data_IF_645155618312
#
_entry.id   IF_645155618312
#
_cell.length_a   1.000
_cell.length_b   1.000
_cell.length_c   1.000
_cell.angle_alpha   90.00
_cell.angle_beta   90.00
_cell.angle_gamma   90.00
#
_symmetry.space_group_name_H-M   'P 1'
#
loop_
_entity.id
_entity.type
_entity.pdbx_description
1 polymer ?
#
# COMPACT_ATOMS: atom_id res chain seq x y z
N UNK A 1 3.45 -0.14 23.50
CA UNK A 1 2.64 0.40 22.82
C UNK A 1 4.04 1.82 22.96
N UNK A 2 4.87 2.06 21.67
CA UNK A 2 5.01 3.47 21.44
C UNK A 2 5.59 4.25 20.76
N UNK A 3 4.40 5.24 20.77
CA UNK A 3 4.22 6.49 19.51
C UNK A 3 5.26 7.52 19.68
N UNK A 4 6.10 7.51 18.31
CA UNK A 4 6.85 8.92 18.17
C UNK A 4 6.02 9.89 16.49
N UNK A 5 6.25 10.70 17.82
CA UNK A 5 5.92 11.77 17.16
C UNK A 5 7.16 12.74 16.36
N UNK A 6 7.02 13.02 14.72
CA UNK A 6 7.81 13.24 13.94
C UNK A 6 8.67 14.77 14.08
N UNK A 7 9.23 15.55 14.27
CA UNK A 7 9.66 16.40 13.72
C UNK A 7 9.68 17.20 12.30
N UNK A 8 9.82 18.16 12.35
CA UNK A 8 9.49 18.79 10.74
C UNK A 8 10.96 18.38 9.87
N UNK A 9 11.65 18.76 10.60
CA UNK A 9 13.21 17.90 10.13
C UNK A 9 12.95 16.38 9.72
N UNK A 10 12.50 15.51 10.54
CA UNK A 10 12.51 14.44 10.30
C UNK A 10 11.43 13.68 9.35
N UNK A 11 10.40 14.92 9.25
CA UNK A 11 9.07 15.02 8.17
C UNK A 11 9.69 15.51 6.60
N UNK A 12 10.37 15.80 6.66
CA UNK A 12 11.12 16.62 5.23
C UNK A 12 11.79 15.08 4.98
N UNK A 13 12.78 14.83 5.50
CA UNK A 13 13.24 13.41 5.59
C UNK A 13 12.45 12.16 4.89
N UNK A 14 11.51 11.68 5.73
CA UNK A 14 10.20 11.31 5.11
C UNK A 14 9.96 11.12 3.64
N UNK A 15 9.54 12.98 3.80
CA UNK A 15 9.19 12.91 2.40
C UNK A 15 9.72 12.79 1.37
N UNK A 16 11.25 13.49 1.47
CA UNK A 16 11.98 12.81 0.05
C UNK A 16 11.84 10.79 0.11
N UNK A 17 12.26 10.01 0.80
CA UNK A 17 11.83 9.18 1.02
C UNK A 17 10.45 8.59 -0.04
N UNK A 18 9.04 8.90 0.62
CA UNK A 18 8.53 8.57 -0.20
C UNK A 18 7.77 9.06 -1.41
N UNK A 19 8.52 10.41 -1.52
CA UNK A 19 8.39 11.13 -2.93
C UNK A 19 9.15 9.50 -3.68
N UNK A 20 10.62 9.27 -3.42
CA UNK A 20 11.08 8.43 -4.00
C UNK A 20 10.30 6.86 -4.34
N UNK A 21 9.56 6.86 -3.42
CA UNK A 21 8.36 5.50 -3.51
C UNK A 21 7.30 6.00 -4.70
N UNK A 22 6.83 6.91 -4.65
CA UNK A 22 5.98 7.56 -5.76
C UNK A 22 6.53 7.00 -7.20
N UNK A 23 7.55 7.95 -7.23
CA UNK A 23 8.54 8.31 -8.36
C UNK A 23 8.98 6.44 -8.56
N UNK A 24 9.26 5.53 -7.74
CA UNK A 24 9.37 4.33 -8.40
C UNK A 24 8.13 3.62 -8.85
N UNK A 25 6.99 3.54 -8.20
CA UNK A 25 5.59 2.89 -8.93
C UNK A 25 5.48 3.45 -9.92
N UNK A 26 5.83 4.96 -10.50
CA UNK A 26 5.36 5.33 -11.93
C UNK A 26 6.56 5.04 -12.38
N UNK A 27 7.70 4.54 -12.84
CA UNK A 27 8.71 4.00 -13.48
C UNK A 27 8.33 2.46 -13.15
N UNK A 28 7.49 1.85 -12.05
CA UNK A 28 7.30 0.34 -12.95
C UNK A 28 5.89 0.37 -13.58
N UNK A 29 5.14 1.68 -13.41
CA UNK A 29 3.95 1.73 -14.21
C UNK A 29 3.83 1.74 -15.94
N UNK A 30 5.13 2.12 -16.57
CA UNK A 30 5.72 2.36 -17.36
C UNK A 30 6.23 0.90 -17.76
N UNK A 31 6.36 0.11 -17.31
CA UNK A 31 6.99 -1.43 -17.63
C UNK A 31 5.82 -2.72 -17.70
N UNK A 32 4.39 -1.92 -16.92
CA UNK A 32 3.11 -2.73 -16.77
C UNK A 32 2.65 -3.14 -17.97
N UNK A 33 2.45 -4.23 -18.50
CA UNK A 33 1.56 -4.85 -19.72
C UNK A 33 1.92 -5.98 -19.52
N UNK A 34 1.11 -6.44 -20.42
CA UNK A 34 1.20 -8.40 -20.67
C UNK A 34 2.35 -9.01 -21.21
N UNK A 35 3.26 -10.33 -20.91
CA UNK A 35 4.34 -10.83 -20.98
C UNK A 35 5.03 -10.06 -20.33
N UNK A 36 5.18 -9.27 -19.21
CA UNK A 36 6.36 -9.11 -18.31
C UNK A 36 6.46 -10.01 -17.17
N UNK A 37 7.12 -10.13 -16.39
CA UNK A 37 6.98 -11.21 -15.17
C UNK A 37 7.51 -10.22 -14.09
N UNK A 38 6.75 -10.50 -12.61
CA UNK A 38 7.06 -9.93 -11.49
C UNK A 38 8.21 -9.78 -11.09
N UNK A 39 9.37 -10.91 -11.41
CA UNK A 39 10.86 -10.56 -11.21
C UNK A 39 11.27 -9.26 -11.88
N UNK A 40 10.80 -9.11 -12.92
CA UNK A 40 11.35 -8.00 -14.19
C UNK A 40 11.20 -6.84 -13.52
N UNK A 41 10.14 -6.41 -12.78
CA UNK A 41 9.80 -5.58 -12.02
C UNK A 41 10.16 -5.31 -10.69
N UNK A 42 10.40 -6.54 -10.09
CA UNK A 42 11.38 -6.40 -8.89
C UNK A 42 12.81 -5.65 -9.04
N UNK A 43 13.47 -6.24 -10.58
CA UNK A 43 15.15 -5.87 -10.53
C UNK A 43 14.62 -4.26 -11.24
N UNK A 44 13.81 -4.08 -11.89
CA UNK A 44 13.68 -2.26 -12.28
C UNK A 44 13.28 -1.65 -11.03
N UNK A 45 12.40 -2.25 -10.06
CA UNK A 45 12.37 -0.98 -8.72
C UNK A 45 14.05 -1.39 -7.88
N UNK A 46 14.48 -2.29 -8.12
CA UNK A 46 15.90 -2.30 -7.38
C UNK A 46 16.77 -1.38 -7.64
N UNK A 47 16.93 -1.25 -9.07
CA UNK A 47 17.88 -0.44 -9.99
C UNK A 47 17.36 1.07 -9.63
N UNK A 48 16.06 1.60 -10.00
CA UNK A 48 15.89 2.90 -9.85
C UNK A 48 15.92 3.40 -8.26
N UNK A 49 15.37 2.48 -7.07
CA UNK A 49 15.43 2.74 -5.63
C UNK A 49 17.10 2.98 -5.61
N UNK A 50 18.12 2.13 -6.21
CA UNK A 50 19.65 1.97 -5.59
C UNK A 50 20.32 3.45 -6.33
N UNK A 51 19.96 3.96 -7.55
CA UNK A 51 20.53 4.89 -8.18
C UNK A 51 20.59 6.23 -7.78
N UNK A 52 18.88 6.13 -7.09
CA UNK A 52 18.47 7.50 -6.39
C UNK A 52 19.18 7.35 -4.91
N UNK A 53 20.11 6.37 -4.64
CA UNK A 53 21.01 6.39 -3.31
C UNK A 53 20.02 5.83 -2.18
N UNK A 54 19.04 5.39 -2.25
CA UNK A 54 18.19 4.89 -1.29
C UNK A 54 18.58 3.40 -1.41
N UNK A 55 17.95 2.10 -0.39
CA UNK A 55 17.96 0.91 0.01
C UNK A 55 16.74 0.59 -0.50
N UNK A 56 15.99 -0.41 -0.97
CA UNK A 56 14.46 -1.23 -0.68
C UNK A 56 14.65 -1.49 0.38
N UNK A 57 13.58 -1.60 1.50
CA UNK A 57 13.02 -2.05 2.64
C UNK A 57 12.47 -3.36 2.98
N UNK A 58 11.82 -4.01 1.68
CA UNK A 58 11.25 -5.16 1.91
C UNK A 58 12.04 -6.50 1.85
N UNK A 59 13.33 -6.54 1.26
CA UNK A 59 14.35 -7.41 0.99
C UNK A 59 14.88 -7.77 2.46
N UNK A 60 14.80 -9.35 2.89
CA UNK A 60 15.10 -9.40 4.10
C UNK A 60 14.59 -9.36 5.37
N UNK A 61 13.51 -8.59 4.69
CA UNK A 61 12.59 -8.16 6.16
C UNK A 61 11.68 -9.73 6.80
N UNK A 62 12.16 -9.53 7.77
CA UNK A 62 12.12 -11.23 9.00
C UNK A 62 10.23 -11.74 8.92
N UNK A 63 10.18 -12.77 8.91
CA UNK A 63 9.49 -13.84 9.03
C UNK A 63 9.02 -14.92 9.73
N UNK A 64 8.26 -14.36 10.77
CA UNK A 64 8.27 -15.49 12.36
C UNK A 64 7.84 -16.96 12.30
N UNK A 65 7.83 -17.57 10.73
CA UNK A 65 7.28 -18.42 10.21
C UNK A 65 8.04 -18.56 9.20
N UNK A 66 8.64 -18.06 8.54
CA UNK A 66 9.82 -19.05 7.15
C UNK A 66 10.95 -18.10 6.97
N UNK A 67 10.95 -17.93 5.92
CA UNK A 67 12.40 -17.36 5.49
C UNK A 67 11.97 -15.73 4.86
N UNK A 68 13.17 -14.55 5.26
CA UNK A 68 12.98 -13.36 5.57
C UNK A 68 12.34 -12.79 3.79
N UNK A 69 11.89 -12.43 3.56
CA UNK A 69 11.26 -11.65 2.30
C UNK A 69 12.23 -11.49 1.34
N UNK A 70 11.95 -12.45 0.58
CA UNK A 70 13.49 -12.47 -0.72
C UNK A 70 13.40 -11.35 -1.91
N UNK A 71 12.66 -10.39 -1.93
CA UNK A 71 12.45 -9.56 -3.10
C UNK A 71 12.51 -8.04 -2.60
N UNK A 72 12.48 -7.24 -3.25
CA UNK A 72 12.64 -5.66 -3.30
C UNK A 72 11.03 -5.22 -3.22
N UNK A 73 10.25 -5.62 -3.21
CA UNK A 73 8.81 -5.09 -3.98
C UNK A 73 7.99 -6.55 -4.08
N UNK A 74 6.50 -5.41 -3.29
CA UNK A 74 5.38 -7.11 -3.25
C UNK A 74 4.74 -6.96 -4.60
N UNK A 75 4.66 -7.92 -5.17
CA UNK A 75 3.90 -8.09 -6.02
C UNK A 75 2.28 -9.10 -6.56
N UNK A 76 1.19 -8.59 -6.21
CA UNK A 76 0.39 -9.27 -5.89
C UNK A 76 -0.68 -9.10 -6.86
N UNK A 77 -0.72 -10.26 -7.65
CA UNK A 77 -1.57 -10.29 -8.57
C UNK A 77 -3.28 -11.00 -8.53
N UNK A 78 -3.99 -10.68 -9.19
CA UNK A 78 -5.54 -10.60 -9.17
C UNK A 78 -6.10 -10.91 -7.36
N UNK A 79 -6.47 -12.06 -7.20
CA UNK A 79 -6.83 -12.60 -5.78
C UNK A 79 -5.44 -12.53 -4.70
N UNK A 80 -4.47 -12.30 -5.46
CA UNK A 80 -3.34 -12.23 -4.25
C UNK A 80 -3.41 -10.57 -3.37
N UNK A 81 -3.85 -10.99 -2.24
CA UNK A 81 -3.92 -9.72 -1.35
C UNK A 81 -2.59 -8.22 -1.21
N UNK A 82 -2.01 -8.73 -0.53
CA UNK A 82 -0.51 -8.59 -0.52
C UNK A 82 0.83 -9.82 -0.49
N UNK A 83 1.99 -8.95 -0.27
CA UNK A 83 2.84 -9.89 -0.02
C UNK A 83 3.55 -11.00 -1.17
N UNK A 84 3.03 -10.67 -2.27
CA UNK A 84 3.28 -11.50 -3.11
C UNK A 84 4.95 -11.53 -3.76
N UNK A 85 4.92 -12.58 -3.81
CA UNK A 85 6.97 -12.45 -4.28
C UNK A 85 6.99 -12.38 -5.58
N UNK A 86 7.86 -11.50 -6.11
CA UNK A 86 8.05 -11.37 -7.29
C UNK A 86 8.82 -13.11 -8.00
N UNK A 87 8.30 -13.45 -8.94
CA UNK A 87 8.45 -14.61 -9.79
C UNK A 87 8.86 -14.25 -11.23
N UNK A 88 9.76 -15.36 -11.96
CA UNK A 88 9.95 -15.18 -13.42
C UNK A 88 8.41 -16.25 -13.74
N UNK A 89 8.17 -17.15 -13.10
CA UNK A 89 6.85 -17.93 -13.54
C UNK A 89 5.47 -16.88 -13.37
N UNK A 90 5.54 -15.60 -12.75
CA UNK A 90 4.11 -14.93 -12.77
C UNK A 90 4.38 -14.10 -13.73
N UNK A 91 4.21 -14.15 -15.07
CA UNK A 91 3.95 -13.28 -16.07
C UNK A 91 2.35 -12.83 -16.19
N UNK A 92 2.39 -11.26 -16.24
CA UNK A 92 1.55 -10.66 -16.31
C UNK A 92 0.34 -10.99 -17.77
N UNK A 93 -1.01 -10.94 -17.33
CA UNK A 93 -1.87 -11.12 -18.49
C UNK A 93 -2.96 -9.93 -19.08
N UNK A 94 -3.07 -9.90 -20.42
CA UNK A 94 -4.68 -8.83 -20.40
C UNK A 94 -5.53 -9.41 -19.52
N UNK A 95 -5.95 -8.07 -18.59
CA UNK A 95 -7.19 -8.49 -17.77
C UNK A 95 -6.85 -8.77 -16.02
N UNK A 96 -5.05 -8.47 -16.44
CA UNK A 96 -4.85 -8.93 -14.74
C UNK A 96 -5.19 -7.26 -13.85
N UNK A 97 -5.03 -7.56 -13.04
CA UNK A 97 -4.59 -6.47 -11.88
C UNK A 97 -3.48 -7.13 -10.65
N UNK A 98 -2.31 -5.68 -10.54
CA UNK A 98 -1.28 -6.13 -9.95
C UNK A 98 -1.30 -4.91 -9.00
N UNK A 99 -1.07 -5.20 -7.54
CA UNK A 99 -0.61 -4.24 -6.30
C UNK A 99 0.20 -4.62 -6.59
N UNK A 100 1.00 -3.63 -6.66
CA UNK A 100 2.89 -3.36 -6.21
C UNK A 100 2.98 -2.68 -5.07
N UNK A 101 3.33 -3.01 -3.82
CA UNK A 101 4.04 -2.66 -2.90
C UNK A 101 5.44 -1.96 -2.79
N UNK A 102 5.86 -1.07 -2.50
CA UNK A 102 6.93 -1.01 -2.67
C UNK A 102 7.40 0.20 -1.21
N UNK A 103 8.45 -0.26 -0.35
CA UNK A 103 9.27 0.70 0.10
C UNK A 103 10.58 0.73 0.23
N UNK A 104 10.93 2.47 0.68
CA UNK A 104 12.50 2.95 0.33
C UNK A 104 13.03 3.53 1.90
N UNK A 105 13.83 3.37 1.88
CA UNK A 105 14.75 3.79 3.02
C UNK A 105 15.89 4.45 2.61
N UNK A 106 15.66 6.11 3.11
CA UNK A 106 16.50 7.47 2.16
C UNK A 106 17.16 8.03 3.98
N UNK A 107 17.99 8.63 3.62
CA UNK A 107 18.41 8.83 4.95
C UNK A 107 18.34 8.76 6.35
N UNK A 108 17.65 7.30 6.99
CA UNK A 108 17.07 6.62 7.75
C UNK A 108 15.81 6.77 8.06
N UNK A 109 14.93 7.18 7.15
CA UNK A 109 13.97 7.09 7.30
C UNK A 109 13.11 6.06 5.91
N UNK A 110 12.18 5.60 6.62
CA UNK A 110 11.38 4.48 5.51
C UNK A 110 10.11 5.51 4.76
N UNK A 111 10.10 5.16 3.21
CA UNK A 111 8.83 5.68 2.92
C UNK A 111 8.11 4.49 2.48
N UNK A 112 6.66 4.08 2.06
CA UNK A 112 6.11 3.42 2.29
C UNK A 112 4.96 3.43 1.07
N UNK A 113 4.36 2.68 0.16
CA UNK A 113 3.19 3.09 -0.73
C UNK A 113 3.21 2.09 -1.59
N UNK A 114 1.44 1.57 -1.81
CA UNK A 114 1.45 0.83 -2.88
C UNK A 114 0.28 1.05 -3.85
N UNK A 115 0.24 0.79 -5.17
CA UNK A 115 -0.73 1.31 -6.16
C UNK A 115 -1.21 0.12 -6.94
N UNK A 116 -2.47 -0.28 -6.99
CA UNK A 116 -2.97 -1.21 -7.61
C UNK A 116 -3.17 -1.21 -9.23
N UNK A 117 -2.22 -1.70 -10.45
CA UNK A 117 -2.43 -1.39 -11.76
C UNK A 117 -3.16 -2.14 -12.43
N UNK A 118 -3.78 -1.71 -13.88
CA UNK A 118 -4.51 -2.57 -14.59
C UNK A 118 -3.94 -2.68 -16.01
N UNK A 119 -3.43 -4.36 -16.39
CA UNK A 119 -3.14 -4.30 -17.05
C UNK A 119 -3.60 -4.74 -18.24
N UNK A 120 -3.70 -4.06 -19.21
CA UNK A 120 -4.51 -3.79 -20.46
C UNK A 120 -5.72 -3.65 -20.24
N UNK A 121 -6.75 -4.30 -20.80
CA UNK A 121 -8.05 -4.11 -20.75
C UNK A 121 -8.66 -4.59 -19.40
N UNK A 122 -9.47 -4.01 -18.38
CA UNK A 122 -9.71 -4.79 -17.48
C UNK A 122 -11.00 -5.10 -17.07
N UNK A 123 -11.24 -5.89 -16.50
CA UNK A 123 -13.42 -6.04 -16.49
C UNK A 123 -13.75 -4.94 -16.02
N UNK A 124 -14.69 -3.77 -16.04
CA UNK A 124 -15.69 -2.77 -15.68
C UNK A 124 -15.62 -2.99 -13.86
N UNK A 125 -16.28 -4.08 -13.59
CA UNK A 125 -16.86 -4.61 -12.58
C UNK A 125 -14.99 -4.69 -11.00
N UNK A 126 -14.19 -5.27 -12.02
CA UNK A 126 -12.86 -4.98 -11.30
C UNK A 126 -12.46 -3.46 -11.45
N UNK A 127 -12.44 -3.05 -12.36
CA UNK A 127 -12.27 -1.53 -12.73
C UNK A 127 -13.31 -0.56 -11.31
N UNK A 128 -14.24 -0.70 -11.20
CA UNK A 128 -14.90 -0.26 -9.67
C UNK A 128 -14.71 -0.74 -8.68
N UNK A 129 -13.75 -2.05 -8.30
CA UNK A 129 -12.83 -2.40 -7.21
C UNK A 129 -12.14 -1.67 -6.94
N UNK A 130 -11.38 -1.15 -8.47
CA UNK A 130 -9.55 -0.35 -7.91
C UNK A 130 -10.26 0.91 -7.38
N UNK A 131 -11.85 1.39 -8.39
CA UNK A 131 -11.61 2.96 -8.08
C UNK A 131 -12.38 2.79 -6.58
N UNK A 132 -13.24 2.15 -6.19
CA UNK A 132 -13.57 2.15 -4.80
C UNK A 132 -12.57 1.80 -3.70
N UNK A 133 -11.57 1.01 -4.32
CA UNK A 133 -10.56 1.05 -2.79
C UNK A 133 -9.78 2.08 -2.57
N UNK A 134 -9.44 2.63 -4.12
CA UNK A 134 -8.67 4.44 -4.00
C UNK A 134 -9.83 5.15 -3.10
N UNK A 135 -10.51 5.25 -3.57
CA UNK A 135 -11.35 6.72 -2.74
C UNK A 135 -11.48 6.16 -1.54
N UNK A 136 -11.55 4.97 -0.99
CA UNK A 136 -11.84 4.60 -0.04
C UNK A 136 -10.60 5.14 1.39
N UNK A 137 -9.42 4.94 0.63
CA UNK A 137 -7.92 5.57 1.41
C UNK A 137 -8.14 6.67 1.16
N UNK A 138 -8.35 7.78 0.75
CA UNK A 138 -9.40 9.15 0.23
C UNK A 138 -9.66 9.58 1.58
N UNK A 139 -10.87 8.72 1.81
CA UNK A 139 -11.94 9.00 2.81
C UNK A 139 -11.53 8.80 3.87
N UNK A 140 -9.94 7.96 4.13
CA UNK A 140 -9.64 7.52 5.40
C UNK A 140 -8.65 8.41 6.05
N UNK A 141 -7.67 9.08 4.88
CA UNK A 141 -6.59 10.03 5.30
C UNK A 141 -7.88 11.67 5.72
N UNK A 142 -8.62 11.77 5.24
CA UNK A 142 -9.97 12.98 5.14
C UNK A 142 -10.27 12.72 6.72
N UNK A 143 -10.08 11.69 7.10
CA UNK A 143 -10.63 11.65 9.11
C UNK A 143 -9.44 11.35 9.17
N UNK A 144 -7.50 11.34 8.92
CA UNK A 144 -6.72 10.99 10.06
C UNK A 144 -6.35 12.56 10.20
N UNK A 145 -6.97 13.21 10.99
CA UNK A 145 -6.58 14.83 11.72
C UNK A 145 -6.17 14.32 12.88
N UNK A 146 -5.59 15.58 13.81
CA UNK A 146 -5.43 15.74 14.96
C UNK A 146 -6.63 15.31 15.84
N UNK A 147 -6.67 14.51 16.63
CA UNK A 147 -7.81 15.02 18.01
C UNK A 147 -8.96 13.74 17.24
N UNK A 148 -8.69 13.40 16.58
CA UNK A 148 -9.21 12.19 15.83
C UNK A 148 -8.92 10.52 16.27
N UNK A 149 -9.38 9.77 16.28
CA UNK A 149 -8.97 8.16 16.61
C UNK A 149 -8.18 7.29 15.07
N UNK A 150 -7.89 6.09 15.14
CA UNK A 150 -7.66 5.53 14.41
C UNK A 150 -9.09 5.04 13.85
N UNK A 151 -9.85 4.58 14.89
CA UNK A 151 -11.09 3.96 14.45
C UNK A 151 -12.14 4.78 13.79
N UNK A 152 -11.50 6.02 13.90
CA UNK A 152 -12.22 7.34 12.86
C UNK A 152 -11.81 7.11 11.42
N UNK A 153 -10.37 6.77 10.94
CA UNK A 153 -9.87 5.76 9.78
C UNK A 153 -10.74 4.64 9.31
N UNK A 154 -10.64 4.05 9.93
CA UNK A 154 -11.42 2.61 9.61
C UNK A 154 -12.47 2.91 9.48
N UNK A 155 -13.69 3.12 10.14
CA UNK A 155 -14.75 3.50 10.00
C UNK A 155 -15.22 4.08 8.21
N UNK A 156 -14.44 5.07 8.11
CA UNK A 156 -14.92 5.99 6.89
C UNK A 156 -14.60 4.67 5.84
N UNK A 157 -13.47 3.88 5.73
CA UNK A 157 -13.17 2.60 4.65
C UNK A 157 -13.85 2.10 4.72
N UNK A 158 -13.62 1.16 6.29
CA UNK A 158 -15.26 -0.17 6.22
C UNK A 158 -16.78 0.85 5.61
N UNK A 159 -16.99 1.55 5.88
CA UNK A 159 -18.52 1.97 5.61
C UNK A 159 -18.66 2.28 4.25
N UNK A 160 -17.62 3.08 3.50
CA UNK A 160 -17.43 2.74 2.15
C UNK A 160 -17.69 1.84 1.25
N UNK A 161 -16.70 1.07 1.78
CA UNK A 161 -15.93 -0.46 0.68
C UNK A 161 -17.99 -1.03 0.91
N UNK A 162 -18.15 -1.38 2.00
CA UNK A 162 -19.55 -2.41 2.66
C UNK A 162 -19.92 -1.89 1.93
N UNK A 163 -20.49 -0.45 1.87
CA UNK A 163 -21.89 0.09 0.74
C UNK A 163 -21.25 -0.21 -0.91
N UNK A 164 -20.22 -0.58 -0.69
CA UNK A 164 -20.34 -0.76 -2.59
C UNK A 164 -20.16 -2.38 -2.23
N UNK A 165 -20.51 -3.18 -1.54
CA UNK A 165 -20.65 -4.58 -1.51
C UNK A 165 -19.43 -5.13 -1.42
N UNK A 166 -18.53 -4.47 -1.25
CA UNK A 166 -17.11 -4.98 -1.40
C UNK A 166 -16.81 -5.66 0.27
N UNK A 167 -15.64 -6.50 0.43
CA UNK A 167 -15.38 -7.14 1.72
C UNK A 167 -13.93 -5.91 2.25
N UNK A 168 -13.78 -5.77 3.11
CA UNK A 168 -13.06 -5.55 4.41
C UNK A 168 -11.94 -6.45 4.42
N UNK A 169 -10.43 -6.33 4.48
CA UNK A 169 -9.50 -7.00 5.18
C UNK A 169 -9.42 -7.01 6.47
N UNK A 170 -9.81 -7.86 7.58
CA UNK A 170 -9.55 -7.14 8.94
C UNK A 170 -8.34 -8.20 9.73
N UNK A 171 -7.75 -8.32 9.18
CA UNK A 171 -6.12 -9.56 9.74
C UNK A 171 -5.19 -8.70 9.64
N UNK A 172 -5.11 -7.72 8.56
CA UNK A 172 -3.81 -6.94 8.00
C UNK A 172 -4.13 -5.37 8.38
N UNK A 173 -3.58 -4.70 8.72
CA UNK A 173 -3.78 -3.64 8.99
C UNK A 173 -2.64 -2.20 8.83
N UNK A 174 -2.65 -1.19 8.66
CA UNK A 174 -1.74 -0.34 8.03
C UNK A 174 -0.98 0.12 9.69
N UNK A 175 -0.08 0.57 9.73
CA UNK A 175 1.20 1.05 10.61
C UNK A 175 1.81 2.60 10.98
N UNK A 176 2.44 2.82 11.94
CA UNK A 176 3.11 3.71 12.07
C UNK A 176 4.40 3.57 11.33
N UNK A 177 4.66 4.82 10.85
CA UNK A 177 6.28 4.70 9.98
C UNK A 177 7.07 5.59 10.48
N UNK A 178 8.43 5.33 10.39
CA UNK A 178 9.79 6.49 10.48
C UNK A 178 10.80 5.63 10.06
N UNK A 179 11.82 5.72 11.44
CA UNK A 179 12.94 4.55 11.35
C UNK A 179 13.00 3.26 11.42
N UNK A 180 11.91 3.05 11.76
CA UNK A 180 11.27 1.68 11.42
C UNK A 180 10.48 1.04 10.24
N UNK A 181 10.42 1.01 9.30
CA UNK A 181 9.32 0.04 8.76
C UNK A 181 7.56 0.14 8.87
N UNK A 182 8.04 -0.52 10.77
CA UNK A 182 6.78 -0.78 11.27
C UNK A 182 7.21 -0.18 12.19
N UNK A 183 6.02 1.29 12.66
CA UNK A 183 6.29 1.43 14.25
C UNK A 183 4.15 1.94 14.75
N UNK A 184 4.53 1.92 15.98
CA UNK A 184 3.09 2.21 16.45
C UNK A 184 2.56 3.72 15.96
N UNK A 185 1.13 3.84 15.79
CA UNK A 185 -0.32 2.64 16.32
C UNK A 185 -0.13 1.76 14.58
N UNK A 186 -0.87 0.34 15.41
CA UNK A 186 -1.81 0.13 14.00
C UNK A 186 -2.90 0.71 13.98
N UNK A 187 -2.84 0.81 12.10
CA UNK A 187 -4.15 1.03 11.87
C UNK A 187 -4.78 0.38 10.82
N UNK A 188 -5.80 -0.23 11.64
CA UNK A 188 -7.16 -0.95 10.76
C UNK A 188 -7.71 -0.14 10.00
N UNK A 189 -8.37 -0.71 8.51
CA UNK A 189 -9.39 -0.32 7.79
C UNK A 189 -10.78 -0.41 8.35
N UNK A 190 -10.93 -1.25 9.65
CA UNK A 190 -11.97 -1.06 9.87
C UNK A 190 -12.16 -0.40 11.49
N UNK A 191 -13.62 -0.08 12.23
CA UNK A 191 -13.19 0.34 13.03
C UNK A 191 -15.23 1.16 13.27
N UNK A 192 -14.67 1.65 14.95
CA UNK A 192 -16.20 2.78 15.07
C UNK A 192 -15.07 4.23 15.53
N UNK A 193 -16.39 5.13 15.23
CA UNK A 193 -16.03 6.52 15.65
C UNK A 193 -15.25 6.70 16.97
N UNK A 194 -14.10 7.57 17.20
CA UNK A 194 -13.79 7.85 18.39
C UNK A 194 -13.12 6.48 19.20
N UNK A 195 -12.73 5.30 18.68
CA UNK A 195 -11.95 4.46 19.15
C UNK A 195 -10.86 4.33 18.84
N UNK A 196 -9.66 3.75 19.91
CA UNK A 196 -8.80 3.46 19.50
C UNK A 196 -7.41 4.71 19.38
N UNK A 197 -6.41 4.58 19.12
CA UNK A 197 -5.43 5.57 19.40
C UNK A 197 -5.93 6.98 18.94
N UNK A 198 -5.83 7.80 19.90
CA UNK A 198 -5.87 9.62 19.45
C UNK A 198 -5.05 10.05 18.34
N UNK A 199 -5.37 10.36 17.75
CA UNK A 199 -4.23 10.93 16.40
C UNK A 199 -3.67 12.37 17.07
N UNK A 200 -2.52 12.18 16.88
CA UNK A 200 -1.65 13.58 17.36
C UNK A 200 -0.68 13.92 16.38
N UNK A 201 -0.85 16.06 16.05
CA UNK A 201 0.00 16.52 15.02
C UNK A 201 1.24 15.62 15.00
N UNK A 202 2.17 15.79 13.85
CA UNK A 202 3.51 14.94 14.06
C UNK A 202 3.42 13.07 13.89
N UNK A 203 2.35 12.93 14.17
CA UNK A 203 2.40 11.42 13.70
C UNK A 203 2.58 10.68 12.09
N UNK A 204 3.33 9.94 11.73
CA UNK A 204 3.79 9.64 10.66
C UNK A 204 2.98 8.13 10.71
N UNK A 205 1.79 7.46 9.51
CA UNK A 205 0.94 6.62 9.78
C UNK A 205 0.61 6.14 8.13
N UNK A 206 1.19 4.59 7.56
CA UNK A 206 0.42 4.30 6.14
C UNK A 206 -0.83 3.70 6.48
N UNK A 207 -1.62 4.18 5.49
CA UNK A 207 -2.96 4.12 5.21
C UNK A 207 -3.40 3.35 4.21
N UNK A 208 -3.84 2.04 4.47
CA UNK A 208 -3.61 0.92 3.18
C UNK A 208 -4.86 0.05 3.30
N UNK A 209 -6.05 0.44 2.95
CA UNK A 209 -7.00 -0.11 2.39
C UNK A 209 -6.92 -1.69 1.74
N UNK A 210 -7.03 -2.91 1.95
CA UNK A 210 -7.01 -3.72 1.61
C UNK A 210 -8.51 -4.22 1.14
N UNK A 211 -9.10 -4.66 -0.06
CA UNK A 211 -10.48 -4.73 -0.18
C UNK A 211 -10.54 -5.81 -1.23
N UNK A 212 -11.56 -6.53 -0.98
CA UNK A 212 -11.86 -7.72 -1.72
C UNK A 212 -13.30 -7.58 -2.55
N UNK A 213 -13.17 -8.44 -3.64
CA UNK A 213 -14.38 -8.33 -4.88
C UNK A 213 -15.08 -8.84 -4.03
N UNK A 214 -14.96 -10.22 -3.44
CA UNK A 214 -16.06 -11.41 -2.86
C UNK A 214 -15.93 -11.04 -1.02
N UNK A 215 -15.82 -12.25 -0.84
CA UNK A 215 -15.80 -12.50 0.81
C UNK A 215 -14.75 -12.09 1.24
N UNK A 216 -14.49 -11.76 2.79
CA UNK A 216 -13.11 -10.48 3.19
C UNK A 216 -11.92 -11.51 3.60
N UNK A 217 -12.31 -12.86 3.69
CA UNK A 217 -11.49 -13.90 3.83
C UNK A 217 -10.56 -14.04 3.44
N UNK A 218 -9.30 -14.06 3.93
CA UNK A 218 -8.49 -14.41 3.28
C UNK A 218 -7.19 -15.77 3.79
N UNK A 219 -6.42 -16.00 3.29
CA UNK A 219 -5.55 -17.20 3.86
C UNK A 219 -4.53 -16.97 3.13
N UNK A 220 -3.16 -17.63 4.01
CA UNK A 220 -1.70 -17.92 3.76
C UNK A 220 -1.26 -18.36 2.79
N UNK A 221 -0.60 -18.43 1.67
CA UNK A 221 0.04 -18.85 0.25
C UNK A 221 1.20 -19.99 0.64
N UNK A 222 1.46 -21.44 0.49
CA UNK A 222 2.44 -22.15 0.80
C UNK A 222 3.92 -21.53 0.70
N UNK A 223 3.70 -20.27 0.08
CA UNK A 223 5.14 -19.40 0.07
C UNK A 223 5.36 -19.21 1.76
N UNK A 224 4.59 -18.80 2.42
CA UNK A 224 4.51 -18.07 3.89
C UNK A 224 4.39 -16.46 4.08
N UNK A 225 4.33 -15.96 2.71
CA UNK A 225 4.73 -14.30 2.51
C UNK A 225 2.89 -14.07 1.88
N UNK A 226 3.06 -14.68 0.91
CA UNK A 226 1.59 -14.44 -0.32
C UNK A 226 0.20 -14.50 0.43
N UNK A 227 -0.59 -13.63 0.72
CA UNK A 227 -1.93 -13.49 1.62
C UNK A 227 -3.16 -13.35 0.11
N UNK A 228 -3.73 -14.68 0.05
CA UNK A 228 -4.85 -14.36 -1.08
C UNK A 228 -6.16 -14.44 -0.95
N UNK A 229 -7.33 -13.91 -1.35
CA UNK A 229 -8.53 -14.22 -1.02
C UNK A 229 -8.67 -15.85 -0.96
N UNK A 230 -9.47 -16.45 0.04
CA UNK A 230 -9.92 -17.83 0.04
C UNK A 230 -10.96 -18.63 -1.50
N UNK A 231 -11.76 -16.93 -1.68
CA UNK A 231 -13.07 -17.17 -2.96
C UNK A 231 -12.08 -17.21 -4.40
N UNK A 232 -10.92 -16.75 -4.14
CA UNK A 232 -10.31 -16.33 -4.99
C UNK A 232 -11.06 -15.54 -6.11
N UNK A 233 -11.81 -14.26 -5.79
CA UNK A 233 -11.98 -13.22 -6.30
C UNK A 233 -10.91 -12.05 -6.04
N UNK A 234 -10.45 -11.31 -7.42
CA UNK A 234 -9.80 -10.08 -7.22
C UNK A 234 -10.02 -9.21 -5.65
N UNK A 235 -8.72 -8.74 -5.54
CA UNK A 235 -8.38 -7.89 -4.42
C UNK A 235 -8.02 -6.69 -4.72
N UNK A 236 -7.65 -5.13 -4.28
CA UNK A 236 -6.82 -4.22 -4.38
C UNK A 236 -6.43 -3.69 -3.21
N UNK A 237 -5.21 -3.12 -3.40
CA UNK A 237 -4.84 -2.58 -2.37
C UNK A 237 -4.10 -0.98 -2.95
N UNK A 238 -4.36 -0.10 -1.88
CA UNK A 238 -3.89 1.07 -2.62
C UNK A 238 -3.69 1.57 -0.75
N UNK A 239 -2.35 2.86 -0.61
CA UNK A 239 -1.93 2.64 0.49
C UNK A 239 -1.08 4.47 0.32
N UNK A 240 -0.62 5.15 1.18
CA UNK A 240 -0.39 6.14 1.65
C UNK A 240 0.43 6.53 2.43
N UNK A 241 1.71 6.59 3.01
CA UNK A 241 1.91 7.66 4.11
C UNK A 241 1.61 8.77 4.38
N UNK A 242 1.21 9.05 5.20
CA UNK A 242 0.59 10.39 5.90
C UNK A 242 1.51 11.22 7.00
N UNK A 243 1.38 12.33 7.25
CA UNK A 243 1.33 13.06 8.47
C UNK A 243 0.43 13.33 8.80
N UNK A 244 -0.06 13.00 9.90
CA UNK A 244 -1.35 13.26 11.03
C UNK A 244 -1.01 14.55 11.12
N UNK A 245 -1.75 15.89 10.76
CA UNK A 245 -1.69 17.68 11.31
C UNK A 245 -3.13 18.01 12.08
N UNK A 246 -2.87 18.97 12.42
CA UNK A 246 -4.43 19.90 12.26
C UNK A 246 -5.17 19.90 11.18
N UNK A 247 -6.73 19.97 11.29
CA UNK A 247 -7.10 20.18 10.15
C UNK A 247 -7.41 19.29 8.74
N UNK A 248 -6.06 19.24 8.18
CA UNK A 248 -5.94 18.14 7.05
C UNK A 248 -4.49 17.47 7.13
N UNK A 249 -5.07 15.99 6.76
CA UNK A 249 -3.68 15.32 7.16
C UNK A 249 -2.75 15.26 5.57
N UNK A 250 -1.67 15.98 5.84
CA UNK A 250 -0.32 15.91 4.54
C UNK A 250 0.13 14.45 4.24
N UNK A 251 -0.32 14.17 2.74
CA UNK A 251 0.29 12.92 1.82
C UNK A 251 1.62 13.39 1.90
N UNK A 252 2.49 12.17 2.08
CA UNK A 252 3.53 12.16 1.37
C UNK A 252 3.98 11.62 0.57
N UNK A 253 3.63 10.36 0.17
CA UNK A 253 3.78 9.25 -0.90
C UNK A 253 2.68 9.97 -2.11
N UNK A 254 3.24 10.25 -3.13
CA UNK A 254 2.00 10.63 -4.45
C UNK A 254 1.76 9.32 -5.80
N UNK A 255 0.71 9.26 -5.99
CA UNK A 255 0.15 8.90 -7.45
C UNK A 255 0.04 9.72 -8.34
N UNK A 256 0.34 11.05 -8.50
CA UNK A 256 0.41 11.99 -9.20
C UNK A 256 0.99 11.28 -10.99
N UNK A 257 2.52 11.04 -10.74
CA UNK A 257 3.20 10.61 -11.51
C UNK A 257 2.58 9.52 -12.45
N UNK A 258 2.08 8.38 -11.37
CA UNK A 258 1.17 7.18 -11.80
C UNK A 258 0.17 7.42 -12.63
N UNK A 259 -0.85 8.71 -11.52
CA UNK A 259 -1.77 8.77 -12.64
C UNK A 259 -1.94 9.79 -13.97
N UNK A 260 -1.01 10.29 -13.94
CA UNK A 260 -0.34 10.65 -15.51
C UNK A 260 -0.19 10.24 -16.23
N UNK A 261 0.51 8.89 -16.31
CA UNK A 261 0.84 7.97 -17.31
C UNK A 261 -0.53 7.40 -17.35
N UNK A 262 -1.08 6.85 -16.74
CA UNK A 262 -2.55 6.59 -16.75
C UNK A 262 -3.37 7.23 -17.85
N UNK A 263 -3.34 8.44 -17.63
CA UNK A 263 -4.19 9.52 -18.24
C UNK A 263 -3.62 9.36 -19.90
N UNK A 264 -2.43 9.34 -20.10
CA UNK A 264 -1.75 9.29 -20.99
C UNK A 264 -2.31 8.35 -21.64
N UNK A 265 -2.49 6.84 -21.50
CA UNK A 265 -2.93 5.31 -22.41
C UNK A 265 -4.17 5.47 -22.39
N UNK A 266 -4.96 6.71 -22.24
CA UNK A 266 -6.60 6.68 -22.82
C UNK A 266 -6.69 7.20 -23.94
#
# INVERSE_FOLDING_TARGET
MQIFLKTEDEINLMRKANQLVGLTLAELGKHIKPGVTTLQLDRIAEEFIRDHGAVPTFKNFPNPFGEPFPANICTSINDVVVHGIPSEDDVLREGDIISIDCGTLLDGFNGDSCYTFCVGEVHPEVKQLLSVTKQSLYLGIENAVAGNHVGDIGFSIQSYCESHGYGVVRELVGHGIGKAMHEDPPVPNLGRRGNGVMLKDGMCIAIEPMITMGNRKIGLLPDKWGIATVDHQPAAHFEHTIVVRKGKAEILSSFQEVEHLEGQNI
#
